data_IF_675921300693
#
_entry.id   IF_675921300693
#
_cell.length_a   1.000
_cell.length_b   1.000
_cell.length_c   1.000
_cell.angle_alpha   90.00
_cell.angle_beta   90.00
_cell.angle_gamma   90.00
#
_symmetry.space_group_name_H-M   'P 1'
#
loop_
_entity.id
_entity.type
_entity.pdbx_description
1 polymer ?
#
# COMPACT_ATOMS: atom_id res chain seq x y z
N UNK A 1 40.50 -22.62 -44.88
CA UNK A 1 40.01 -21.77 -43.60
C UNK A 1 38.89 -21.65 -43.74
N UNK A 2 37.73 -22.34 -42.96
CA UNK A 2 36.45 -22.94 -43.23
C UNK A 2 36.18 -21.74 -41.74
N UNK A 3 35.22 -20.90 -42.05
CA UNK A 3 35.10 -19.95 -41.32
C UNK A 3 33.49 -20.44 -41.42
N UNK A 4 33.31 -20.45 -39.56
CA UNK A 4 32.13 -21.06 -38.81
C UNK A 4 31.17 -19.60 -38.44
N UNK A 5 29.95 -19.83 -39.03
CA UNK A 5 29.38 -18.34 -38.56
C UNK A 5 28.25 -18.95 -37.56
N UNK A 6 29.04 -18.41 -36.33
CA UNK A 6 27.72 -18.73 -35.02
C UNK A 6 26.30 -17.54 -35.34
N UNK A 7 25.25 -18.04 -35.06
CA UNK A 7 24.15 -17.75 -35.10
C UNK A 7 23.59 -17.25 -33.82
N UNK A 8 23.84 -16.25 -33.35
CA UNK A 8 23.58 -15.77 -31.51
C UNK A 8 22.09 -15.72 -31.99
N UNK A 9 20.98 -16.59 -31.66
CA UNK A 9 19.80 -16.63 -31.13
C UNK A 9 19.20 -15.56 -29.71
N UNK A 10 19.33 -14.42 -30.36
CA UNK A 10 18.82 -13.42 -29.24
C UNK A 10 17.24 -13.52 -28.38
N UNK A 11 16.98 -14.55 -27.28
CA UNK A 11 15.89 -14.98 -27.17
C UNK A 11 15.27 -13.58 -26.17
N UNK A 12 14.27 -13.37 -27.21
CA UNK A 12 13.34 -11.94 -26.50
C UNK A 12 12.45 -12.24 -25.42
N UNK A 13 12.56 -12.09 -24.42
CA UNK A 13 11.59 -11.71 -23.10
C UNK A 13 10.54 -11.14 -23.50
N UNK A 14 9.04 -11.47 -23.03
CA UNK A 14 8.06 -11.30 -23.37
C UNK A 14 7.92 -9.75 -22.16
N UNK A 15 8.57 -8.88 -22.53
CA UNK A 15 8.03 -7.70 -21.48
C UNK A 15 6.40 -7.75 -21.23
N UNK A 16 5.85 -8.31 -19.71
CA UNK A 16 4.53 -8.00 -19.20
C UNK A 16 4.61 -6.64 -19.46
N UNK A 17 3.71 -5.74 -19.99
CA UNK A 17 3.30 -4.49 -19.96
C UNK A 17 2.04 -4.31 -18.59
N UNK A 18 2.00 -4.00 -18.08
CA UNK A 18 1.25 -4.40 -17.01
C UNK A 18 -0.03 -3.25 -17.22
N UNK A 19 -1.23 -4.29 -17.79
CA UNK A 19 -2.35 -3.63 -17.77
C UNK A 19 -3.34 -2.49 -16.81
N UNK A 20 -3.13 -1.44 -17.21
CA UNK A 20 -3.43 -0.43 -16.24
C UNK A 20 -5.34 -0.95 -15.71
N UNK A 21 -5.45 -0.27 -14.48
CA UNK A 21 -6.64 -0.45 -13.84
C UNK A 21 -8.03 0.53 -14.79
N UNK A 22 -8.97 -0.22 -14.68
CA UNK A 22 -10.07 0.52 -15.48
C UNK A 22 -10.74 0.77 -14.71
N UNK A 23 -10.63 2.08 -13.87
CA UNK A 23 -11.10 3.19 -13.50
C UNK A 23 -11.24 4.45 -14.19
N UNK A 24 -12.23 5.19 -13.44
CA UNK A 24 -12.33 6.46 -13.79
C UNK A 24 -11.29 7.45 -13.23
N UNK A 25 -10.88 8.49 -13.95
CA UNK A 25 -9.99 9.55 -12.99
C UNK A 25 -11.21 10.62 -12.57
N UNK A 26 -10.66 11.43 -11.31
CA UNK A 26 -11.55 12.40 -10.66
C UNK A 26 -11.40 12.07 -9.13
N UNK A 27 -12.37 12.55 -8.95
CA UNK A 27 -12.42 12.77 -7.28
C UNK A 27 -12.96 11.36 -6.79
N UNK A 28 -12.48 10.64 -5.92
CA UNK A 28 -12.61 9.85 -5.43
C UNK A 28 -12.64 9.59 -3.16
N UNK A 29 -14.17 9.29 -3.29
CA UNK A 29 -13.74 9.45 -1.73
C UNK A 29 -13.44 7.49 -1.34
N UNK A 30 -12.89 7.72 -0.33
CA UNK A 30 -11.88 5.97 -0.04
C UNK A 30 -12.56 6.15 1.81
N UNK A 31 -13.27 4.65 2.13
CA UNK A 31 -13.53 4.16 3.57
C UNK A 31 -12.36 3.74 3.81
N UNK A 32 -11.57 3.71 4.65
CA UNK A 32 -10.33 2.33 5.03
C UNK A 32 -10.48 2.47 6.37
N UNK A 33 -10.63 1.10 7.21
CA UNK A 33 -10.73 0.23 7.97
C UNK A 33 -8.97 -0.41 8.30
N UNK A 34 -8.75 0.38 9.27
CA UNK A 34 -7.14 -0.23 10.16
C UNK A 34 -7.10 -0.87 11.33
N UNK A 35 -6.64 -2.27 11.17
CA UNK A 35 -6.47 -2.79 12.20
C UNK A 35 -5.22 -3.46 12.73
N UNK A 36 -4.65 -3.06 13.90
CA UNK A 36 -3.76 -3.34 14.35
C UNK A 36 -3.56 -4.41 15.25
N UNK A 37 -2.54 -5.73 14.98
CA UNK A 37 -2.81 -7.01 15.97
C UNK A 37 -0.85 -6.81 16.30
N UNK A 38 -1.04 -7.84 16.93
CA UNK A 38 0.20 -8.13 17.94
C UNK A 38 0.82 -7.04 18.05
N UNK A 39 0.88 -5.90 18.20
CA UNK A 39 1.69 -4.93 18.75
C UNK A 39 2.21 -5.01 20.06
N UNK A 40 3.97 -5.42 19.83
CA UNK A 40 4.62 -5.06 20.55
C UNK A 40 5.52 -3.93 20.86
N UNK A 41 5.88 -3.82 22.10
CA UNK A 41 7.60 -2.57 22.34
C UNK A 41 8.30 -3.50 21.71
N UNK A 42 9.19 -2.54 20.69
CA UNK A 42 10.48 -2.86 20.42
C UNK A 42 11.54 -3.03 21.58
N UNK A 43 12.13 -3.66 21.55
CA UNK A 43 13.50 -3.80 22.62
C UNK A 43 14.21 -2.45 23.10
N UNK A 44 14.68 -1.68 21.77
CA UNK A 44 14.95 -0.52 21.19
C UNK A 44 14.22 0.64 22.11
N UNK A 45 12.32 0.49 22.77
CA UNK A 45 11.90 1.55 23.04
C UNK A 45 12.05 1.75 24.83
N UNK A 46 12.11 0.33 24.70
CA UNK A 46 11.67 -0.97 25.99
C UNK A 46 13.09 -0.72 27.15
N UNK A 47 13.91 -0.58 25.97
CA UNK A 47 15.45 -1.00 26.73
C UNK A 47 15.76 0.43 28.12
N UNK A 48 15.25 1.51 28.00
CA UNK A 48 15.41 2.89 28.58
C UNK A 48 14.15 3.39 29.29
N UNK A 49 13.19 2.58 29.93
CA UNK A 49 12.01 2.29 30.51
C UNK A 49 12.13 1.73 31.94
N UNK A 50 11.51 2.48 32.69
CA UNK A 50 10.86 1.82 33.93
C UNK A 50 9.75 0.99 34.24
N UNK A 51 10.07 0.10 35.21
CA UNK A 51 9.28 -0.95 35.05
C UNK A 51 7.86 -0.21 34.94
N UNK A 52 7.48 0.69 35.49
CA UNK A 52 6.20 1.44 35.83
C UNK A 52 5.66 2.28 34.53
N UNK A 53 6.56 3.12 33.54
CA UNK A 53 6.95 3.04 32.32
C UNK A 53 6.41 2.12 31.29
N UNK A 54 6.89 0.91 31.65
CA UNK A 54 6.70 -0.21 30.54
C UNK A 54 5.00 -0.50 30.96
N UNK A 55 4.73 -1.18 31.77
CA UNK A 55 3.58 -1.36 32.38
C UNK A 55 1.98 -0.18 31.47
N UNK A 56 2.39 1.25 32.39
CA UNK A 56 1.70 1.52 31.24
C UNK A 56 1.48 2.15 30.24
N UNK A 57 2.49 1.68 29.27
CA UNK A 57 2.27 2.00 28.11
C UNK A 57 1.77 0.68 27.57
N UNK A 58 2.11 -0.60 27.80
CA UNK A 58 1.54 -2.17 27.65
C UNK A 58 -0.10 -2.12 27.97
N UNK A 59 -0.25 -1.21 28.46
CA UNK A 59 -2.13 -1.27 29.14
C UNK A 59 -2.65 -0.22 28.35
N UNK A 60 -1.78 1.13 28.29
CA UNK A 60 -2.67 1.38 26.60
C UNK A 60 -2.62 1.11 25.22
N UNK A 61 -1.73 0.21 25.54
CA UNK A 61 -1.62 -0.84 23.97
C UNK A 61 -2.58 -1.72 24.27
N UNK A 62 -2.96 -2.28 24.90
CA UNK A 62 -4.21 -3.33 25.22
C UNK A 62 -5.60 -2.65 25.12
N UNK A 63 -5.60 -1.28 25.30
CA UNK A 63 -6.77 -0.58 25.56
C UNK A 63 -6.89 0.03 23.80
N UNK A 64 -6.08 0.46 23.72
CA UNK A 64 -5.82 0.99 21.95
C UNK A 64 -6.70 -0.53 21.09
N UNK A 65 -6.35 -1.54 21.35
CA UNK A 65 -6.19 -3.18 21.07
C UNK A 65 -7.85 -3.26 21.32
N UNK A 66 -8.39 -3.13 22.48
CA UNK A 66 -9.80 -3.77 22.71
C UNK A 66 -10.72 -2.67 21.80
N UNK A 67 -10.28 -1.32 21.81
CA UNK A 67 -11.06 -0.51 21.02
C UNK A 67 -11.52 -0.91 19.33
N UNK A 68 -10.76 -1.85 18.74
CA UNK A 68 -11.30 -2.45 18.03
C UNK A 68 -10.56 -1.85 16.19
N UNK A 69 -11.15 -2.24 15.50
CA UNK A 69 -10.70 -1.54 14.32
C UNK A 69 -10.99 -0.02 13.94
N UNK A 70 -10.15 0.55 13.24
CA UNK A 70 -10.42 1.97 13.14
C UNK A 70 -10.93 2.18 12.28
N UNK A 71 -11.91 3.06 11.70
CA UNK A 71 -12.50 3.79 10.51
C UNK A 71 -12.23 4.38 10.27
N UNK A 72 -11.69 5.29 9.03
CA UNK A 72 -11.58 6.61 8.05
C UNK A 72 -12.09 6.69 7.04
N UNK A 73 -12.50 8.37 6.58
CA UNK A 73 -13.13 8.43 5.53
C UNK A 73 -12.36 9.82 5.10
N UNK A 74 -12.07 10.03 3.83
CA UNK A 74 -11.08 10.79 3.13
C UNK A 74 -11.35 10.76 1.78
N UNK A 75 -11.20 12.11 0.96
CA UNK A 75 -11.01 12.30 -0.31
C UNK A 75 -10.11 12.63 -0.56
N UNK A 76 -9.49 12.07 -2.49
CA UNK A 76 -8.42 12.04 -2.99
C UNK A 76 -8.96 12.10 -4.57
N UNK A 77 -7.68 13.16 -5.77
CA UNK A 77 -7.88 12.95 -6.52
C UNK A 77 -6.92 12.29 -7.06
N UNK A 78 -7.53 11.17 -8.10
CA UNK A 78 -6.79 10.22 -8.79
C UNK A 78 -6.70 11.02 -10.51
N UNK A 79 -5.75 11.04 -10.95
CA UNK A 79 -5.39 11.34 -12.45
C UNK A 79 -5.39 10.66 -13.31
N UNK A 80 -5.06 10.99 -14.66
CA UNK A 80 -5.00 10.07 -15.60
C UNK A 80 -3.49 9.87 -15.45
N UNK A 81 -2.49 10.46 -15.10
CA UNK A 81 -1.29 9.91 -15.12
C UNK A 81 -1.19 9.16 -14.19
N UNK A 82 -2.18 9.31 -13.33
CA UNK A 82 -1.14 8.07 -12.09
C UNK A 82 -2.33 7.05 -12.55
N UNK A 83 -2.86 6.63 -12.89
CA UNK A 83 -3.77 5.33 -13.31
C UNK A 83 -2.72 4.96 -14.31
N UNK A 84 -1.43 5.78 -15.09
CA UNK A 84 -1.19 5.36 -16.38
C UNK A 84 0.44 4.73 -15.89
N UNK A 85 0.69 5.47 -14.44
CA UNK A 85 1.59 4.76 -13.29
C UNK A 85 0.99 3.57 -12.64
N UNK A 86 0.54 3.00 -12.81
CA UNK A 86 -0.04 1.88 -11.70
C UNK A 86 -0.80 2.61 -10.77
N UNK A 87 -0.33 4.00 -10.26
CA UNK A 87 -0.39 4.47 -8.84
C UNK A 87 -1.60 4.42 -8.07
N UNK A 88 -2.36 3.70 -8.44
CA UNK A 88 -4.11 3.86 -7.58
C UNK A 88 -3.61 4.21 -6.18
N UNK A 89 -3.32 5.20 -5.90
CA UNK A 89 -3.48 6.28 -4.61
C UNK A 89 -2.04 5.48 -3.65
N UNK A 90 -1.44 4.96 -3.85
CA UNK A 90 -0.46 4.68 -2.77
C UNK A 90 0.93 5.04 -3.15
N UNK A 91 1.38 5.57 -3.82
CA UNK A 91 2.80 5.83 -4.41
C UNK A 91 3.07 7.48 -3.89
N UNK A 92 2.35 8.35 -3.68
CA UNK A 92 3.16 9.47 -3.60
C UNK A 92 3.29 9.96 -1.58
N UNK A 93 2.19 9.17 -0.97
CA UNK A 93 2.08 9.44 0.51
C UNK A 93 3.12 8.42 0.67
N UNK A 94 3.96 7.44 0.14
CA UNK A 94 4.35 6.25 0.60
C UNK A 94 6.03 6.53 0.21
N UNK A 95 6.50 7.27 -0.60
CA UNK A 95 7.27 7.95 -1.33
C UNK A 95 8.16 8.77 -0.66
N UNK A 96 7.54 9.62 0.16
CA UNK A 96 7.35 10.38 1.23
C UNK A 96 8.18 9.45 2.77
N UNK A 97 7.61 8.85 2.66
CA UNK A 97 8.15 7.73 4.19
C UNK A 97 9.10 6.97 3.62
N UNK A 98 9.75 7.11 2.87
CA UNK A 98 11.09 5.86 2.60
C UNK A 98 10.60 4.56 2.45
N UNK A 99 9.04 4.68 2.21
CA UNK A 99 8.93 3.10 1.35
C UNK A 99 9.20 2.78 -0.44
N UNK A 100 9.29 2.09 -0.63
CA UNK A 100 9.41 1.72 -2.05
C UNK A 100 8.03 0.12 -2.45
N UNK A 101 7.63 1.03 -3.45
CA UNK A 101 6.23 0.14 -3.95
C UNK A 101 6.89 -0.93 -5.74
N UNK A 102 6.34 -2.61 -5.89
CA UNK A 102 6.49 -2.93 -6.66
C UNK A 102 5.19 -3.68 -7.35
N UNK A 103 4.79 -3.44 -8.18
CA UNK A 103 3.87 -3.75 -8.68
C UNK A 103 3.57 -5.49 -9.40
N UNK A 104 3.76 -6.15 -8.74
CA UNK A 104 3.41 -7.83 -8.76
C UNK A 104 2.85 -8.13 -10.27
N UNK A 105 1.65 -7.86 -10.27
CA UNK A 105 0.54 -8.09 -10.87
C UNK A 105 -0.46 -6.98 -11.38
N UNK A 106 -0.44 -6.83 -12.66
CA UNK A 106 -1.60 -5.78 -12.81
C UNK A 106 -1.94 -6.39 -14.13
N UNK A 107 -3.66 -6.14 -14.24
CA UNK A 107 -4.57 -6.65 -14.84
C UNK A 107 -5.92 -5.60 -14.77
N UNK A 108 -6.86 -5.01 -16.03
CA UNK A 108 -8.04 -4.00 -15.79
C UNK A 108 -8.75 -4.16 -14.50
N UNK A 109 -8.72 -5.33 -13.68
CA UNK A 109 -9.20 -5.48 -13.08
C UNK A 109 -9.14 -6.00 -11.60
N UNK A 110 -7.25 -6.37 -11.30
CA UNK A 110 -7.04 -6.67 -9.99
C UNK A 110 -5.61 -5.79 -10.18
N UNK A 111 -4.90 -6.04 -9.12
CA UNK A 111 -3.45 -5.01 -9.08
C UNK A 111 -2.95 -5.91 -7.86
N UNK A 112 -1.90 -5.96 -7.76
CA UNK A 112 -0.90 -6.66 -6.61
C UNK A 112 0.48 -6.12 -6.45
N UNK A 113 0.57 -5.33 -5.26
CA UNK A 113 1.94 -4.67 -5.01
C UNK A 113 2.44 -5.56 -3.71
N UNK A 114 3.47 -5.41 -3.88
CA UNK A 114 4.62 -5.41 -2.49
C UNK A 114 4.96 -3.83 -2.22
N UNK A 115 5.07 -3.64 -0.63
CA UNK A 115 5.68 -2.62 -0.29
C UNK A 115 6.96 -2.90 0.73
N UNK A 116 8.13 -2.74 0.43
CA UNK A 116 9.01 -2.51 1.81
C UNK A 116 9.57 -1.35 2.19
N UNK A 117 9.66 -1.02 3.56
CA UNK A 117 9.81 0.45 3.82
C UNK A 117 11.27 0.13 4.92
N UNK A 118 11.97 0.86 4.74
CA UNK A 118 13.41 1.35 5.17
C UNK A 118 13.76 1.97 6.76
N UNK A 119 14.45 2.36 7.48
CA UNK A 119 15.24 2.58 8.23
C UNK A 119 14.03 2.20 9.56
N UNK A 120 13.52 3.23 10.44
CA UNK A 120 12.85 2.80 11.55
C UNK A 120 11.51 2.42 11.29
N UNK A 121 11.41 2.17 10.23
CA UNK A 121 9.77 1.68 10.32
C UNK A 121 10.05 -0.22 9.75
N UNK A 122 11.01 -0.42 8.89
CA UNK A 122 11.40 -1.69 8.85
C UNK A 122 10.55 -2.54 8.29
N UNK A 123 9.47 -1.85 7.93
CA UNK A 123 7.96 -2.74 7.37
C UNK A 123 8.37 -3.73 5.86
N UNK A 124 7.45 -4.63 5.91
CA UNK A 124 6.87 -5.03 4.15
C UNK A 124 5.61 -5.40 4.37
N UNK A 125 5.02 -4.96 3.22
CA UNK A 125 3.62 -5.05 3.34
C UNK A 125 3.45 -6.11 1.94
N UNK A 126 1.90 -6.00 1.20
CA UNK A 126 1.47 -7.06 0.19
C UNK A 126 0.08 -5.70 0.32
N UNK A 127 -0.22 -5.52 -0.83
CA UNK A 127 -1.38 -4.48 -1.30
C UNK A 127 -1.90 -5.66 -2.48
N UNK A 128 -3.06 -5.68 -2.24
CA UNK A 128 -4.19 -6.10 -3.31
C UNK A 128 -5.54 -5.44 -3.31
N UNK A 129 -5.45 -4.32 -5.00
CA UNK A 129 -6.47 -3.53 -5.25
C UNK A 129 -7.21 -4.85 -6.11
N UNK A 130 -8.73 -4.69 -6.15
CA UNK A 130 -10.02 -5.39 -6.82
C UNK A 130 -10.87 -4.16 -7.70
N UNK A 131 -11.29 -4.10 -8.70
CA UNK A 131 -11.93 -3.27 -9.40
C UNK A 131 -13.16 -3.78 -9.63
N UNK A 132 -14.20 -3.52 -8.88
CA UNK A 132 -15.58 -3.70 -8.91
C UNK A 132 -16.31 -3.12 -10.18
N UNK A 133 -15.97 -2.16 -10.50
CA UNK A 133 -16.74 -1.76 -11.30
C UNK A 133 -15.43 -0.02 -11.61
N UNK A 134 -15.89 0.58 -12.66
CA UNK A 134 -14.90 1.81 -12.95
C UNK A 134 -15.00 2.55 -12.24
N UNK A 135 -16.04 2.38 -10.91
CA UNK A 135 -16.05 4.00 -10.36
C UNK A 135 -16.37 3.21 -8.65
N UNK A 136 -16.12 1.84 -8.81
CA UNK A 136 -16.13 1.39 -7.43
C UNK A 136 -14.87 0.20 -7.36
N UNK A 137 -13.94 0.54 -6.37
CA UNK A 137 -12.95 -0.18 -5.88
C UNK A 137 -12.61 -0.73 -4.04
N UNK A 138 -12.37 -1.52 -4.10
CA UNK A 138 -11.83 -2.42 -2.78
C UNK A 138 -10.26 -2.96 -2.97
N UNK A 139 -9.95 -2.91 -1.67
CA UNK A 139 -8.57 -3.68 -1.22
C UNK A 139 -7.79 -3.62 0.03
N UNK A 140 -7.06 -4.90 0.07
CA UNK A 140 -6.57 -4.84 1.30
C UNK A 140 -5.12 -4.65 1.28
N UNK A 141 -4.50 -4.15 2.71
CA UNK A 141 -3.08 -3.80 3.16
C UNK A 141 -3.09 -5.06 3.95
N UNK A 142 -1.51 -5.63 3.87
CA UNK A 142 -1.29 -6.51 5.02
C UNK A 142 0.28 -5.87 5.27
N UNK A 143 0.75 -5.53 6.69
CA UNK A 143 1.94 -4.98 6.64
C UNK A 143 2.42 -5.56 7.78
N UNK A 144 3.68 -6.12 7.76
CA UNK A 144 4.62 -6.90 8.72
C UNK A 144 5.69 -5.76 9.43
N UNK A 145 6.06 -5.35 10.40
CA UNK A 145 6.93 -4.70 11.17
C UNK A 145 7.87 -5.38 11.97
N UNK A 146 9.16 -5.15 11.73
CA UNK A 146 10.46 -6.23 12.32
C UNK A 146 10.34 -6.63 13.44
N UNK A 147 9.49 -5.85 14.36
CA UNK A 147 9.79 -5.07 15.68
C UNK A 147 8.71 -5.47 16.75
N UNK A 148 7.15 -5.03 15.74
CA UNK A 148 5.99 -4.31 16.81
C UNK A 148 4.83 -5.22 16.00
N UNK A 149 4.80 -6.70 15.77
CA UNK A 149 3.67 -6.69 15.12
C UNK A 149 3.40 -6.76 13.36
N UNK A 150 2.28 -6.25 13.47
CA UNK A 150 1.53 -6.62 12.03
C UNK A 150 0.25 -5.15 11.87
N UNK A 151 -0.05 -4.68 10.95
CA UNK A 151 -1.53 -3.88 10.63
C UNK A 151 -1.74 -4.74 9.43
N UNK A 152 -3.07 -4.64 9.28
CA UNK A 152 -3.94 -5.06 8.67
C UNK A 152 -5.08 -3.53 7.84
N UNK A 153 -5.16 -3.42 6.71
CA UNK A 153 -5.86 -2.30 6.50
C UNK A 153 -7.02 -2.93 5.12
N UNK A 154 -8.27 -2.74 5.57
CA UNK A 154 -9.14 -3.01 4.31
C UNK A 154 -9.75 -1.31 3.62
N UNK A 155 -10.01 -1.29 2.32
CA UNK A 155 -10.61 0.28 1.88
C UNK A 155 -11.08 -0.48 0.80
N UNK A 156 -12.27 1.02 0.74
CA UNK A 156 -13.38 0.57 -0.23
C UNK A 156 -13.58 2.38 -0.39
N UNK A 157 -13.58 2.11 -1.94
CA UNK A 157 -13.23 3.85 -2.68
C UNK A 157 -14.04 3.81 -3.56
N UNK A 158 -15.20 4.74 -3.65
CA UNK A 158 -15.99 5.12 -4.98
C UNK A 158 -15.89 6.78 -5.36
N UNK A 159 -16.31 6.77 -6.81
CA UNK A 159 -15.98 8.01 -7.62
C UNK A 159 -16.47 9.02 -6.97
N UNK A 160 -16.70 10.07 -7.34
CA UNK A 160 -17.58 11.23 -6.73
C UNK A 160 -17.77 12.14 -7.96
N UNK A 161 -16.80 11.78 -8.81
CA UNK A 161 -16.57 13.08 -10.30
C UNK A 161 -15.72 13.08 -10.59
N UNK A 162 -15.31 13.77 -12.06
CA UNK A 162 -14.53 14.01 -13.02
C UNK A 162 -13.67 15.59 -12.18
N UNK A 163 -14.38 16.44 -11.46
CA UNK A 163 -13.59 17.28 -11.35
C UNK A 163 -12.51 17.06 -9.63
N UNK A 164 -11.81 17.22 -9.82
CA UNK A 164 -11.10 17.56 -8.81
C UNK A 164 -10.67 18.79 -8.22
N UNK A 165 -10.85 19.50 -6.85
CA UNK A 165 -10.88 20.88 -6.46
C UNK A 165 -9.39 21.03 -5.55
N UNK A 166 -8.66 21.48 -5.49
CA UNK A 166 -7.58 21.47 -4.55
C UNK A 166 -8.08 21.32 -3.06
N UNK A 167 -9.10 21.29 -2.64
CA UNK A 167 -9.34 21.16 -1.32
C UNK A 167 -9.25 19.65 -1.33
N UNK A 168 -9.51 18.52 -2.36
CA UNK A 168 -9.62 17.44 -2.54
C UNK A 168 -8.34 15.95 -2.69
N UNK A 169 -7.21 17.38 -3.08
CA UNK A 169 -6.40 16.76 -3.68
C UNK A 169 -4.79 16.61 -2.30
N UNK A 170 -5.72 16.65 -1.26
CA UNK A 170 -4.45 16.01 0.55
C UNK A 170 -4.67 15.18 0.86
#
# INVERSE_FOLDING_TARGET
>A
MKAGIVLLLAAALPAFAADALKVKPGLWETTTEISMAGLTLPESVTANMTPEQRARMEEMMKQMAAQGPRTTTGKSCVTAEDLKQGNFRAANAAQQQGCKYEVVSSTAQRQEMTMSCGGQMNATGRMVLNVIDSGNVQGDMQMKMQQSGGMSMKFKSHWLGANCTDADAK
#
